data_IF_054580562399
#
_entry.id   IF_054580562399
#
_cell.length_a   1.000
_cell.length_b   1.000
_cell.length_c   1.000
_cell.angle_alpha   90.00
_cell.angle_beta   90.00
_cell.angle_gamma   90.00
#
_symmetry.space_group_name_H-M   'P 1'
#
loop_
_entity.id
_entity.type
_entity.pdbx_description
1 polymer ?
#
# COMPACT_ATOMS: atom_id res chain seq x y z
N UNK A 1 -15.10 18.88 17.47
CA UNK A 1 -13.78 18.15 16.98
C UNK A 1 -14.02 17.43 15.49
N UNK A 2 -12.93 17.63 14.66
CA UNK A 2 -13.43 16.77 13.46
C UNK A 2 -11.88 15.70 13.41
N UNK A 3 -11.68 14.63 13.52
CA UNK A 3 -10.34 13.51 13.49
C UNK A 3 -10.44 12.76 12.51
N UNK A 4 -8.98 12.89 11.52
CA UNK A 4 -8.87 12.88 10.46
C UNK A 4 -7.59 12.25 9.88
N UNK A 5 -7.45 10.72 9.32
CA UNK A 5 -6.57 10.03 9.26
C UNK A 5 -6.02 9.89 7.78
N UNK A 6 -4.74 10.32 7.73
CA UNK A 6 -4.18 9.83 6.23
C UNK A 6 -3.73 10.87 5.05
N UNK A 7 -3.97 10.92 4.11
CA UNK A 7 -3.84 11.29 2.99
C UNK A 7 -5.09 11.62 1.87
N UNK A 8 -6.74 11.06 1.98
CA UNK A 8 -7.75 10.45 0.96
C UNK A 8 -7.98 12.02 0.95
N UNK A 9 -8.93 11.66 -0.42
CA UNK A 9 -9.76 13.42 -0.60
C UNK A 9 -10.43 13.14 0.56
N UNK A 10 -11.18 12.85 0.93
CA UNK A 10 -12.25 12.54 2.12
C UNK A 10 -12.14 13.40 3.12
N UNK A 11 -10.68 13.21 3.86
CA UNK A 11 -9.45 13.66 5.21
C UNK A 11 -9.79 15.32 4.80
N UNK A 12 -9.49 15.28 3.18
CA UNK A 12 -9.12 16.74 2.63
C UNK A 12 -10.37 17.87 2.76
N UNK A 13 -11.53 17.70 2.20
CA UNK A 13 -12.66 17.57 2.37
C UNK A 13 -13.19 17.75 3.90
N UNK A 14 -13.08 16.93 4.37
CA UNK A 14 -13.28 17.15 5.91
C UNK A 14 -12.55 18.37 6.65
N UNK A 15 -10.90 18.09 6.13
CA UNK A 15 -10.12 19.59 6.95
C UNK A 15 -10.72 20.98 6.33
N UNK A 16 -11.10 20.78 5.27
CA UNK A 16 -11.36 22.22 4.57
C UNK A 16 -12.90 22.77 5.18
N UNK A 17 -13.90 21.89 5.80
CA UNK A 17 -15.30 21.76 5.87
C UNK A 17 -14.99 22.36 8.09
N UNK A 18 -13.96 21.60 8.51
CA UNK A 18 -14.05 21.31 9.33
C UNK A 18 -13.13 23.30 10.02
N UNK A 19 -12.16 23.37 9.25
CA UNK A 19 -10.94 24.99 9.31
C UNK A 19 -12.25 25.92 9.34
N UNK A 20 -13.14 25.86 7.83
CA UNK A 20 -13.89 27.40 7.81
C UNK A 20 -15.49 27.10 8.72
N UNK A 21 -15.28 26.23 9.53
CA UNK A 21 -16.29 26.21 10.45
C UNK A 21 -16.02 26.80 11.69
N UNK A 22 -14.68 26.87 12.20
CA UNK A 22 -13.84 27.24 13.62
C UNK A 22 -14.08 25.62 14.01
N UNK A 23 -14.42 24.87 13.17
CA UNK A 23 -14.21 23.55 14.06
C UNK A 23 -13.06 23.24 14.92
N UNK A 24 -12.29 22.35 15.55
CA UNK A 24 -11.27 21.86 15.91
C UNK A 24 -10.96 20.78 15.41
N UNK A 25 -9.51 20.49 14.26
CA UNK A 25 -9.62 19.55 13.28
C UNK A 25 -8.13 19.02 14.25
N UNK A 26 -7.94 17.35 14.64
CA UNK A 26 -6.98 16.96 14.16
C UNK A 26 -6.65 16.10 13.12
N UNK A 27 -5.42 15.71 12.84
CA UNK A 27 -4.88 15.02 11.99
C UNK A 27 -3.93 14.31 12.37
N UNK A 28 -3.96 12.66 11.86
CA UNK A 28 -3.29 11.67 12.50
C UNK A 28 -2.27 11.01 11.12
N UNK A 29 -1.32 10.68 11.23
CA UNK A 29 -0.06 10.48 9.93
C UNK A 29 0.34 11.73 9.18
N UNK A 30 -0.06 12.97 9.62
CA UNK A 30 0.67 13.94 9.35
C UNK A 30 2.13 13.96 9.17
N UNK A 31 2.89 14.72 8.25
CA UNK A 31 3.93 14.50 7.69
C UNK A 31 5.22 13.60 7.46
N UNK A 32 4.24 12.24 7.14
CA UNK A 32 4.75 11.20 6.13
C UNK A 32 5.28 11.70 4.70
N UNK A 33 5.82 11.13 3.92
CA UNK A 33 6.44 11.57 2.35
C UNK A 33 6.38 10.44 1.66
N UNK A 34 5.77 10.59 0.47
CA UNK A 34 5.48 9.30 -0.62
C UNK A 34 5.78 10.27 -1.98
N UNK A 35 6.20 10.81 -2.18
CA UNK A 35 6.57 11.96 -3.31
C UNK A 35 5.51 11.69 -4.41
N UNK A 36 4.25 11.36 -4.32
CA UNK A 36 3.28 11.22 -5.25
C UNK A 36 2.08 12.68 -4.42
N UNK A 37 0.65 12.71 -5.41
CA UNK A 37 -0.21 13.50 -4.75
C UNK A 37 -0.70 13.67 -3.61
N UNK A 38 -0.99 12.28 -2.93
CA UNK A 38 -1.12 11.95 -1.66
C UNK A 38 -0.44 13.03 -0.78
N UNK A 39 0.73 12.94 -1.30
CA UNK A 39 1.85 13.99 0.30
C UNK A 39 1.32 15.30 0.36
N UNK A 40 0.76 15.84 -1.12
CA UNK A 40 0.11 17.31 -1.38
C UNK A 40 -0.39 17.76 -0.60
N UNK A 41 -2.31 16.60 -0.94
CA UNK A 41 -2.89 15.81 0.11
C UNK A 41 -2.82 16.00 1.68
N UNK A 42 -1.73 15.27 1.90
CA UNK A 42 -1.49 15.72 3.70
C UNK A 42 -0.87 16.38 4.00
N UNK A 43 -0.03 17.37 2.72
CA UNK A 43 0.22 18.65 3.75
C UNK A 43 -0.87 19.77 4.00
N UNK A 44 -1.94 19.51 2.78
CA UNK A 44 -2.54 20.22 2.81
C UNK A 44 -3.57 19.82 3.92
N UNK A 45 -3.94 18.94 4.21
CA UNK A 45 -4.88 18.50 5.33
C UNK A 45 -3.90 19.04 6.93
N UNK A 46 -2.53 19.11 7.02
CA UNK A 46 -2.01 19.42 8.03
C UNK A 46 -1.94 21.29 8.21
N UNK A 47 -2.33 21.68 7.43
CA UNK A 47 -2.19 22.66 7.37
C UNK A 47 -3.58 23.35 7.48
N UNK A 48 -4.47 22.56 7.30
CA UNK A 48 -6.23 22.77 7.56
C UNK A 48 -5.96 22.48 9.30
N UNK A 49 -5.20 21.77 9.95
CA UNK A 49 -5.41 21.37 11.42
C UNK A 49 -4.44 21.87 12.46
N UNK A 50 -5.35 21.89 13.25
CA UNK A 50 -4.73 22.46 14.78
C UNK A 50 -4.05 21.65 15.70
N UNK A 51 -4.08 20.33 15.87
CA UNK A 51 -3.80 19.15 16.42
C UNK A 51 -3.14 18.01 15.31
N UNK A 52 -2.01 17.66 15.72
CA UNK A 52 -1.31 17.16 14.58
C UNK A 52 -0.62 15.51 15.72
N UNK A 53 -1.32 14.59 15.00
CA UNK A 53 -0.52 13.07 15.83
C UNK A 53 0.26 12.33 14.90
N UNK A 54 1.58 12.54 15.13
CA UNK A 54 2.32 11.84 13.83
C UNK A 54 2.98 10.34 14.71
N UNK A 55 3.35 9.79 13.46
CA UNK A 55 4.03 9.14 13.69
C UNK A 55 5.52 8.47 14.52
N UNK A 56 6.45 9.55 14.13
CA UNK A 56 7.65 9.33 14.52
C UNK A 56 8.13 10.56 14.87
N UNK A 57 9.57 11.41 15.09
CA UNK A 57 10.56 12.04 15.43
C UNK A 57 10.75 12.88 14.65
N UNK A 58 10.93 12.35 12.82
CA UNK A 58 10.92 12.85 11.65
C UNK A 58 9.76 13.71 11.37
N UNK A 59 8.44 12.95 11.40
CA UNK A 59 7.12 13.70 10.75
C UNK A 59 6.94 14.90 11.50
N UNK A 60 7.68 14.84 12.97
CA UNK A 60 7.33 16.01 14.09
C UNK A 60 8.24 16.91 13.06
N UNK A 61 9.37 16.99 13.03
CA UNK A 61 10.15 17.87 12.66
C UNK A 61 9.72 18.34 11.54
N UNK A 62 9.23 17.34 10.13
CA UNK A 62 8.66 18.05 8.65
C UNK A 62 7.42 19.18 8.92
N UNK A 63 6.70 18.53 10.34
CA UNK A 63 5.70 19.56 10.25
C UNK A 63 6.14 20.78 11.09
N UNK A 64 6.77 21.03 11.85
CA UNK A 64 7.72 22.15 12.53
C UNK A 64 8.33 23.31 11.09
N UNK A 65 9.29 22.07 9.96
CA UNK A 65 9.53 23.20 9.41
C UNK A 65 8.48 23.92 8.10
N UNK A 66 7.38 22.96 8.42
CA UNK A 66 6.30 23.76 7.67
C UNK A 66 5.67 24.80 8.07
N UNK A 67 6.17 25.20 9.50
CA UNK A 67 5.12 26.30 10.30
C UNK A 67 4.72 26.16 11.46
N UNK A 68 4.19 24.59 11.46
CA UNK A 68 3.77 24.00 12.38
C UNK A 68 3.84 24.19 13.90
N UNK A 69 3.18 24.81 15.10
CA UNK A 69 3.56 25.09 16.51
C UNK A 69 4.19 23.23 17.38
N UNK A 70 5.36 23.48 17.54
CA UNK A 70 5.93 22.45 18.43
C UNK A 70 4.71 21.73 19.45
N UNK A 71 4.06 22.32 20.25
CA UNK A 71 3.06 22.18 21.23
C UNK A 71 1.97 21.63 20.80
N UNK A 72 1.42 21.58 19.56
CA UNK A 72 0.27 21.17 18.94
C UNK A 72 0.76 19.75 17.82
N UNK A 73 2.21 19.27 18.46
CA UNK A 73 2.07 17.77 17.49
C UNK A 73 2.82 16.99 18.77
N UNK A 74 2.09 15.81 18.27
CA UNK A 74 2.23 14.87 19.63
C UNK A 74 2.85 13.39 18.66
N UNK A 75 3.70 13.07 18.99
CA UNK A 75 4.37 11.32 18.22
C UNK A 75 3.41 10.24 19.31
N UNK A 76 2.48 10.31 18.33
CA UNK A 76 1.51 8.78 18.87
C UNK A 76 2.18 7.06 18.39
N UNK A 77 3.27 7.24 17.64
CA UNK A 77 3.27 5.95 16.98
C UNK A 77 2.50 6.10 15.18
N UNK A 78 2.08 4.66 14.83
CA UNK A 78 1.76 4.71 13.93
C UNK A 78 0.86 3.57 14.43
N UNK A 79 -0.85 4.15 14.25
CA UNK A 79 -1.78 3.27 14.42
C UNK A 79 -2.12 1.91 13.95
N UNK A 80 -1.88 1.55 12.57
CA UNK A 80 -1.68 0.70 11.84
C UNK A 80 -0.44 -0.07 12.04
N UNK A 81 0.54 -0.45 12.85
CA UNK A 81 1.80 -0.80 13.25
C UNK A 81 1.25 -1.30 14.36
N UNK A 82 0.61 -0.64 15.40
CA UNK A 82 0.02 -1.35 16.31
C UNK A 82 -1.06 -2.81 16.03
N UNK A 83 -2.06 -2.09 15.42
CA UNK A 83 -2.74 -2.82 14.88
C UNK A 83 -2.08 -4.37 14.72
N UNK A 84 -1.21 -4.36 13.37
CA UNK A 84 -0.40 -5.34 12.83
C UNK A 84 0.62 -6.15 14.09
N UNK A 85 1.36 -5.65 15.11
CA UNK A 85 1.67 -6.00 16.02
C UNK A 85 0.55 -6.74 17.07
N UNK A 86 -0.38 -6.64 17.19
CA UNK A 86 -1.63 -7.09 17.90
C UNK A 86 -1.38 -8.55 18.01
N UNK A 87 -2.62 -9.00 19.01
CA UNK A 87 -2.66 -10.42 19.20
C UNK A 87 -3.87 -10.83 18.50
N UNK A 88 -4.87 -10.02 18.17
CA UNK A 88 -6.36 -9.60 17.92
C UNK A 88 -6.61 -10.27 16.56
N UNK A 89 -5.24 -10.36 15.62
CA UNK A 89 -5.69 -10.51 14.06
C UNK A 89 -6.74 -12.09 14.23
N UNK A 90 -7.21 -11.87 13.24
CA UNK A 90 -7.96 -13.54 13.09
C UNK A 90 -7.28 -14.73 12.67
N UNK A 91 -7.79 -15.82 13.02
CA UNK A 91 -6.49 -17.08 12.47
C UNK A 91 -7.02 -17.33 11.08
N UNK A 92 -6.04 -17.69 10.54
CA UNK A 92 -5.71 -17.91 8.86
C UNK A 92 -6.57 -18.93 8.34
N UNK A 93 -6.90 -19.99 8.81
CA UNK A 93 -7.84 -20.96 8.76
C UNK A 93 -9.14 -20.09 8.99
N UNK A 94 -9.69 -19.58 9.37
CA UNK A 94 -10.92 -18.66 9.63
C UNK A 94 -11.09 -17.42 7.85
N UNK A 95 -9.92 -16.80 8.28
CA UNK A 95 -9.59 -16.15 7.27
C UNK A 95 -10.34 -16.46 5.82
N UNK A 96 -9.01 -17.74 5.29
CA UNK A 96 -9.36 -18.44 3.89
C UNK A 96 -10.78 -19.10 3.88
N UNK A 97 -11.20 -19.68 4.85
CA UNK A 97 -12.76 -19.83 5.13
C UNK A 97 -14.00 -18.87 4.56
N UNK A 98 -13.38 -17.83 5.21
CA UNK A 98 -14.27 -16.58 5.06
C UNK A 98 -14.28 -16.29 3.63
N UNK A 99 -12.84 -16.11 2.54
CA UNK A 99 -12.82 -15.75 1.51
C UNK A 99 -12.60 -16.64 0.41
N UNK A 100 -13.35 -18.05 0.94
CA UNK A 100 -13.47 -19.32 0.18
C UNK A 100 -11.88 -19.65 -1.06
N UNK A 101 -10.12 -19.12 -0.05
CA UNK A 101 -9.56 -19.10 -0.49
C UNK A 101 -8.59 -21.00 -0.12
N UNK A 102 -8.86 -21.58 -1.05
CA UNK A 102 -8.52 -23.40 -0.99
C UNK A 102 -6.88 -23.58 -0.82
N UNK A 103 -6.07 -22.54 -1.04
CA UNK A 103 -4.57 -22.56 -1.32
C UNK A 103 -4.08 -22.91 0.00
N UNK A 104 -2.90 -23.38 -0.35
CA UNK A 104 -2.32 -24.12 0.95
C UNK A 104 -0.91 -23.09 1.21
N UNK A 105 -0.52 -22.47 0.05
CA UNK A 105 0.58 -21.51 0.02
C UNK A 105 0.12 -20.81 -1.37
N UNK A 106 0.69 -19.13 -0.85
CA UNK A 106 0.38 -18.22 -1.60
C UNK A 106 1.10 -17.30 -1.57
N UNK A 107 1.00 -16.03 -2.57
CA UNK A 107 1.58 -14.78 -2.88
C UNK A 107 -0.05 -13.97 -2.99
N UNK A 108 0.30 -12.60 -2.28
CA UNK A 108 -0.47 -11.57 -2.77
C UNK A 108 -0.13 -10.36 -4.12
N UNK A 109 -1.01 -10.56 -5.28
CA UNK A 109 -0.62 -8.93 -6.02
C UNK A 109 -1.77 -8.23 -5.56
N UNK A 110 -0.90 -6.59 -5.48
CA UNK A 110 -1.68 -5.74 -5.49
C UNK A 110 -1.05 -4.44 -6.64
N UNK A 111 -1.43 -4.40 -7.45
CA UNK A 111 -1.22 -3.19 -8.57
C UNK A 111 -2.31 -2.43 -8.90
N UNK A 112 -1.48 -0.78 -8.34
CA UNK A 112 -2.42 0.06 -8.61
C UNK A 112 -1.58 1.11 -10.25
N UNK A 113 -2.90 1.87 -11.18
CA UNK A 113 -2.44 2.56 -12.00
C UNK A 113 -1.39 3.75 -11.45
N UNK A 114 -0.41 3.99 -12.19
CA UNK A 114 0.30 5.48 -12.10
C UNK A 114 -0.05 6.28 -12.99
N UNK A 115 -0.44 7.51 -12.56
CA UNK A 115 -1.16 8.56 -13.44
C UNK A 115 -0.09 8.88 -14.63
N UNK A 116 0.72 8.98 -14.13
CA UNK A 116 1.61 9.58 -15.25
C UNK A 116 2.08 8.35 -16.20
N UNK A 117 1.18 7.37 -16.13
CA UNK A 117 2.06 6.01 -17.15
C UNK A 117 0.71 5.48 -17.80
N UNK A 118 -0.46 6.23 -17.57
CA UNK A 118 -1.91 5.39 -18.57
C UNK A 118 -1.72 4.94 -19.72
N UNK A 119 -0.80 5.68 -20.40
CA UNK A 119 -0.64 4.98 -21.79
C UNK A 119 -0.28 3.62 -21.93
N UNK A 120 0.55 3.76 -20.94
CA UNK A 120 1.65 2.07 -20.85
C UNK A 120 0.66 1.31 -20.48
N UNK A 121 -0.37 1.31 -19.00
CA UNK A 121 -0.63 0.52 -17.96
C UNK A 121 -1.09 -0.81 -18.67
N UNK A 122 -1.95 -0.85 -19.79
CA UNK A 122 -2.35 -1.91 -20.17
C UNK A 122 -1.22 -2.97 -20.62
N UNK A 123 -0.06 -2.89 -21.33
CA UNK A 123 0.93 -3.68 -21.21
C UNK A 123 1.43 -3.95 -20.03
N UNK A 124 1.79 -2.73 -19.07
CA UNK A 124 1.99 -3.58 -17.87
C UNK A 124 1.65 -4.42 -17.26
N UNK A 125 -0.05 -4.49 -16.96
CA UNK A 125 -0.44 -5.45 -16.19
C UNK A 125 -0.82 -6.48 -17.23
N UNK A 126 -0.91 -6.31 -18.17
CA UNK A 126 -1.03 -8.13 -19.44
C UNK A 126 0.98 -8.75 -19.08
N UNK A 127 1.82 -7.96 -19.38
CA UNK A 127 2.84 -8.74 -18.56
C UNK A 127 3.15 -9.11 -17.16
N UNK A 128 3.03 -8.06 -16.42
CA UNK A 128 2.54 -8.97 -14.35
C UNK A 128 1.55 -10.45 -14.90
N UNK A 129 0.49 -10.03 -15.39
CA UNK A 129 -0.60 -11.22 -15.42
C UNK A 129 0.26 -12.30 -16.14
N UNK A 130 1.03 -12.29 -17.67
CA UNK A 130 1.75 -13.46 -17.85
C UNK A 130 2.66 -13.77 -17.23
N UNK A 131 3.55 -13.49 -16.87
CA UNK A 131 4.52 -13.70 -15.99
C UNK A 131 4.03 -14.75 -14.80
N UNK A 132 2.96 -14.14 -13.87
CA UNK A 132 2.51 -14.87 -12.77
C UNK A 132 1.93 -15.76 -13.28
N UNK A 133 1.31 -16.13 -14.31
CA UNK A 133 -0.04 -17.25 -15.11
C UNK A 133 1.34 -18.69 -15.19
N UNK A 134 2.66 -18.30 -15.52
CA UNK A 134 3.96 -18.73 -16.22
C UNK A 134 4.50 -19.09 -14.69
N UNK A 135 4.46 -18.81 -13.38
CA UNK A 135 5.15 -18.91 -12.46
C UNK A 135 4.54 -20.51 -11.86
N UNK A 136 3.60 -20.74 -12.34
CA UNK A 136 3.19 -22.17 -11.49
C UNK A 136 2.70 -22.14 -9.76
N UNK A 137 2.46 -20.66 -9.72
CA UNK A 137 1.93 -20.45 -8.04
C UNK A 137 1.41 -19.49 -7.94
N UNK A 138 -0.05 -19.71 -6.71
CA UNK A 138 -1.16 -19.39 -6.41
C UNK A 138 -1.03 -17.78 -5.69
N UNK A 139 -2.05 -17.23 -6.40
CA UNK A 139 -2.34 -16.24 -6.05
C UNK A 139 -3.69 -15.32 -5.15
N UNK A 140 -3.82 -14.64 -4.37
CA UNK A 140 -4.47 -13.49 -3.60
C UNK A 140 -4.67 -12.21 -4.46
N UNK A 141 -5.25 -12.13 -5.30
CA UNK A 141 -5.41 -11.07 -5.67
C UNK A 141 -6.31 -10.02 -5.60
N UNK A 142 -5.95 -8.64 -4.90
CA UNK A 142 -6.62 -7.55 -4.62
C UNK A 142 -7.09 -6.32 -6.02
N UNK A 143 -7.77 -5.88 -6.25
CA UNK A 143 -8.32 -4.67 -6.75
C UNK A 143 -7.30 -3.75 -6.71
N UNK A 144 -7.34 -2.87 -7.74
CA UNK A 144 -6.83 -1.36 -7.66
C UNK A 144 -7.91 -0.87 -6.33
N UNK A 145 -6.90 0.80 -5.85
CA UNK A 145 -8.04 1.61 -5.30
C UNK A 145 -9.03 2.24 -6.74
N UNK A 146 -9.57 2.91 -6.63
CA UNK A 146 -10.56 4.01 -7.45
C UNK A 146 -9.81 5.14 -8.26
N UNK A 147 -8.61 5.24 -8.17
CA UNK A 147 -7.67 5.88 -9.43
C UNK A 147 -8.20 5.17 -10.96
N UNK A 148 -8.01 7.06 -11.57
CA UNK A 148 -7.66 6.85 -12.82
C UNK A 148 -7.00 5.87 -13.44
N UNK A 149 -7.61 4.82 -14.70
CA UNK A 149 -7.19 3.95 -15.03
C UNK A 149 -7.19 2.27 -14.22
N UNK A 150 -7.84 2.68 -12.86
CA UNK A 150 -8.31 1.36 -12.71
C UNK A 150 -9.18 0.34 -12.87
N UNK A 151 -9.89 0.51 -13.94
CA UNK A 151 -10.90 -0.18 -15.22
C UNK A 151 -10.22 -1.00 -15.45
N UNK A 152 -8.88 -0.47 -16.52
CA UNK A 152 -8.17 -1.36 -17.16
C UNK A 152 -7.36 -1.88 -16.42
N UNK A 153 -6.77 -2.28 -14.99
CA UNK A 153 -6.34 -3.11 -14.40
C UNK A 153 -7.31 -4.53 -14.00
N UNK A 154 -8.53 -4.32 -13.47
CA UNK A 154 -9.53 -4.67 -13.57
C UNK A 154 -10.10 -5.65 -14.19
N UNK A 155 -10.72 -5.20 -15.77
CA UNK A 155 -10.66 -5.74 -16.88
C UNK A 155 -9.65 -6.90 -17.32
N UNK A 156 -8.32 -6.56 -17.36
CA UNK A 156 -7.25 -7.50 -17.57
C UNK A 156 -6.97 -8.98 -15.95
N UNK A 157 -7.37 -8.14 -14.78
CA UNK A 157 -7.85 -9.64 -14.12
C UNK A 157 -8.90 -10.46 -14.50
N UNK A 158 -10.27 -9.56 -15.34
CA UNK A 158 -11.02 -10.84 -15.91
C UNK A 158 -10.61 -11.72 -16.30
N UNK A 159 -9.66 -11.73 -16.99
CA UNK A 159 -8.61 -13.17 -17.40
C UNK A 159 -8.51 -14.39 -16.34
N UNK A 160 -8.10 -13.74 -15.61
CA UNK A 160 -7.95 -14.99 -14.16
C UNK A 160 -9.15 -15.58 -13.86
N UNK A 161 -10.26 -14.99 -13.74
CA UNK A 161 -11.59 -15.71 -13.32
C UNK A 161 -11.72 -17.09 -13.13
N UNK A 162 -11.49 -17.98 -14.59
CA UNK A 162 -11.17 -19.01 -14.79
C UNK A 162 -10.13 -20.04 -14.10
N UNK A 163 -9.09 -19.57 -13.65
CA UNK A 163 -7.51 -20.23 -13.07
C UNK A 163 -7.63 -20.81 -11.85
N UNK A 164 -7.63 -21.72 -11.67
CA UNK A 164 -7.59 -22.17 -10.10
C UNK A 164 -6.52 -21.53 -9.36
N UNK A 165 -5.47 -21.20 -9.82
CA UNK A 165 -4.36 -20.49 -9.20
C UNK A 165 -4.54 -19.44 -8.82
N UNK A 166 -5.92 -18.59 -9.31
CA UNK A 166 -6.24 -17.36 -8.42
C UNK A 166 -7.51 -17.12 -7.79
N UNK A 167 -7.14 -16.28 -7.32
CA UNK A 167 -8.39 -15.55 -6.13
C UNK A 167 -8.78 -14.52 -5.99
N UNK A 168 -9.63 -13.16 -6.76
CA UNK A 168 -9.57 -12.59 -6.68
C UNK A 168 -10.55 -11.33 -6.05
N UNK A 169 -10.42 -10.61 -5.35
CA UNK A 169 -11.22 -10.13 -4.65
C UNK A 169 -11.52 -8.26 -4.95
N UNK A 170 -12.36 -7.80 -5.17
CA UNK A 170 -12.43 -6.38 -4.84
C UNK A 170 -12.10 -5.48 -3.91
N UNK A 171 -11.89 -6.08 -2.48
CA UNK A 171 -11.55 -5.44 -1.13
C UNK A 171 -11.32 -6.60 -0.27
N UNK A 172 -11.01 -6.63 0.84
CA UNK A 172 -10.28 -7.34 1.85
C UNK A 172 -10.80 -6.71 2.74
N UNK A 173 -11.20 -7.13 3.91
CA UNK A 173 -11.40 -5.92 5.32
C UNK A 173 -10.27 -6.22 5.82
N UNK A 174 -9.77 -5.41 6.77
CA UNK A 174 -8.24 -4.77 7.07
C UNK A 174 -7.48 -5.78 7.95
N UNK A 175 -8.25 -5.97 8.98
CA UNK A 175 -7.29 -7.39 9.58
C UNK A 175 -7.48 -8.69 8.73
N UNK A 176 -8.25 -9.09 8.30
CA UNK A 176 -8.45 -10.21 7.46
C UNK A 176 -7.17 -10.38 6.20
N UNK A 177 -6.83 -9.28 6.07
CA UNK A 177 -5.77 -8.71 5.04
C UNK A 177 -4.17 -8.62 5.22
N UNK A 178 -4.17 -7.91 6.82
CA UNK A 178 -3.14 -8.84 7.68
C UNK A 178 -2.85 -9.72 8.08
N UNK A 179 -3.90 -10.62 8.25
CA UNK A 179 -3.60 -12.31 8.61
C UNK A 179 -3.24 -12.83 7.10
N UNK A 180 -3.74 -12.36 6.24
CA UNK A 180 -3.25 -12.98 4.78
C UNK A 180 -2.01 -12.70 4.29
N UNK A 181 -1.63 -11.27 4.22
CA UNK A 181 -0.39 -10.73 4.30
C UNK A 181 0.89 -11.59 5.12
N UNK A 182 0.61 -11.56 6.53
CA UNK A 182 1.72 -12.50 7.21
C UNK A 182 2.15 -13.72 6.99
N UNK A 183 1.00 -14.49 6.58
CA UNK A 183 1.03 -15.75 6.59
C UNK A 183 1.57 -15.90 4.93
N UNK A 184 1.16 -15.04 3.50
CA UNK A 184 1.85 -15.33 2.38
C UNK A 184 3.45 -15.46 2.37
N UNK A 185 3.85 -16.15 1.24
CA UNK A 185 5.08 -16.33 0.61
C UNK A 185 5.79 -14.73 0.33
N UNK A 186 4.98 -14.29 -0.44
CA UNK A 186 5.72 -12.77 -0.97
C UNK A 186 4.31 -11.90 -0.83
N UNK A 187 4.51 -10.72 -1.23
CA UNK A 187 3.73 -9.82 -1.88
C UNK A 187 4.60 -9.33 -3.36
N UNK A 188 3.43 -8.83 -4.12
CA UNK A 188 4.29 -8.56 -5.46
C UNK A 188 3.27 -7.33 -6.01
N UNK A 189 3.71 -6.50 -6.72
CA UNK A 189 3.23 -5.05 -7.14
C UNK A 189 3.56 -3.96 -6.85
N UNK A 190 2.74 -2.90 -6.68
CA UNK A 190 3.30 -1.23 -6.99
C UNK A 190 2.52 -0.80 -5.85
N UNK A 191 1.99 -1.59 -4.54
CA UNK A 191 1.50 -0.94 -3.47
C UNK A 191 2.26 -0.53 -2.45
N UNK A 192 1.92 0.23 -1.67
CA UNK A 192 2.64 0.12 -0.42
C UNK A 192 2.77 -0.42 0.75
N UNK A 193 1.93 -0.87 0.82
CA UNK A 193 1.97 -2.37 1.44
C UNK A 193 3.12 -3.34 1.59
N UNK A 194 3.84 -3.44 0.11
CA UNK A 194 4.57 -4.36 -0.21
C UNK A 194 5.77 -3.16 0.48
N UNK A 195 5.86 -2.32 0.85
CA UNK A 195 7.23 -1.21 1.44
C UNK A 195 6.79 -0.73 2.95
N UNK A 196 5.97 -0.93 3.33
CA UNK A 196 5.34 -0.68 4.91
C UNK A 196 5.03 -1.84 5.57
N UNK A 197 3.84 -2.60 5.53
CA UNK A 197 3.07 -3.48 6.12
C UNK A 197 3.92 -4.77 6.04
N UNK A 198 4.42 -5.06 4.92
CA UNK A 198 5.05 -6.53 4.48
C UNK A 198 6.85 -6.24 5.22
N UNK A 199 6.86 -5.02 5.57
CA UNK A 199 8.77 -5.17 6.21
C UNK A 199 8.09 -5.33 8.08
N UNK A 200 6.67 -4.92 8.15
CA UNK A 200 6.57 -5.53 9.76
C UNK A 200 6.47 -7.00 10.17
N UNK A 201 6.53 -7.41 9.12
CA UNK A 201 5.82 -8.74 9.01
C UNK A 201 6.93 -9.86 8.66
N UNK A 202 8.63 -9.28 8.19
CA UNK A 202 9.56 -9.75 6.91
C UNK A 202 8.29 -10.70 6.02
N UNK A 203 7.40 -9.78 5.08
CA UNK A 203 7.37 -10.54 4.32
C UNK A 203 8.34 -9.94 2.90
N UNK A 204 8.41 -10.78 2.33
CA UNK A 204 9.40 -10.82 0.95
C UNK A 204 8.36 -9.85 0.23
N UNK A 205 8.86 -8.48 -0.29
CA UNK A 205 8.15 -8.10 -1.11
C UNK A 205 9.10 -7.78 -2.71
N UNK A 206 7.96 -7.63 -3.90
CA UNK A 206 8.54 -7.90 -4.92
C UNK A 206 7.64 -6.41 -5.79
N UNK A 207 8.63 -5.37 -5.87
CA UNK A 207 7.97 -3.86 -6.12
C UNK A 207 7.94 -3.61 -7.84
N UNK A 208 7.04 -3.57 -8.41
CA UNK A 208 6.90 -3.62 -9.50
C UNK A 208 6.73 -2.04 -10.06
N UNK A 209 7.43 -1.66 -11.13
CA UNK A 209 7.35 -0.22 -11.75
C UNK A 209 7.85 0.61 -11.06
N UNK A 210 7.15 2.02 -11.06
CA UNK A 210 7.41 3.16 -10.75
C UNK A 210 6.82 3.75 -9.26
N UNK A 211 5.73 3.73 -8.93
CA UNK A 211 5.04 4.37 -8.18
C UNK A 211 5.56 4.59 -6.62
N UNK A 212 6.61 3.34 -6.59
CA UNK A 212 7.38 3.61 -4.67
C UNK A 212 8.45 4.04 -5.35
N UNK A 213 8.95 4.88 -5.95
CA UNK A 213 10.64 5.22 -6.45
C UNK A 213 11.13 6.09 -5.40
N UNK A 214 10.06 6.78 -5.07
CA UNK A 214 10.86 7.95 -3.99
C UNK A 214 10.68 8.14 -2.12
N UNK A 215 10.19 6.68 -2.05
CA UNK A 215 10.31 5.91 -0.79
C UNK A 215 11.52 4.98 -0.12
N UNK A 216 12.33 5.66 0.98
CA UNK A 216 13.19 4.49 1.75
C UNK A 216 12.26 2.95 1.69
N UNK A 217 13.26 2.05 0.99
CA UNK A 217 12.76 0.75 0.92
C UNK A 217 13.68 0.27 1.82
N UNK A 218 13.48 -0.93 2.70
CA UNK A 218 14.44 -2.07 3.08
C UNK A 218 15.20 -2.89 2.16
N UNK A 219 16.18 -3.80 2.67
CA UNK A 219 16.89 -4.17 2.02
C UNK A 219 16.18 -5.49 1.31
N UNK A 220 14.91 -5.59 2.19
CA UNK A 220 14.06 -7.14 1.86
C UNK A 220 13.08 -6.68 0.53
N UNK A 221 13.49 -5.73 0.10
CA UNK A 221 12.31 -5.14 -1.02
C UNK A 221 12.80 -5.35 -2.36
N UNK A 222 12.65 -6.20 -2.94
CA UNK A 222 13.37 -6.39 -4.53
C UNK A 222 12.69 -5.36 -5.73
N UNK A 223 13.14 -4.82 -6.44
CA UNK A 223 12.87 -4.01 -7.33
C UNK A 223 12.83 -4.34 -8.71
N UNK A 224 11.40 -4.55 -9.57
CA UNK A 224 11.32 -4.63 -10.94
C UNK A 224 11.30 -4.01 -11.61
N UNK A 225 11.70 -3.57 -13.16
CA UNK A 225 11.13 -2.48 -14.25
C UNK A 225 10.60 -3.09 -14.87
N UNK A 226 9.26 -2.52 -14.95
CA UNK A 226 8.14 -3.12 -16.43
C UNK A 226 9.05 -2.25 -17.77
N UNK A 227 10.27 -1.92 -17.82
CA UNK A 227 10.61 -1.25 -19.24
C UNK A 227 10.76 -2.63 -19.78
N UNK A 228 10.65 -3.21 -20.82
CA UNK A 228 11.48 -4.19 -21.76
C UNK A 228 12.31 -2.89 -22.73
N UNK A 229 13.58 -3.74 -21.86
CA UNK A 229 14.81 -3.34 -22.50
C UNK A 229 15.49 -4.83 -22.05
N UNK A 230 15.79 -6.13 -22.94
CA UNK A 230 16.41 -7.08 -23.07
C UNK A 230 17.70 -6.52 -22.59
N UNK A 231 18.70 -7.53 -21.76
CA UNK A 231 19.53 -7.66 -21.71
C UNK A 231 20.05 -7.06 -19.93
N UNK A 232 20.84 -8.57 -19.56
CA UNK A 232 21.33 -8.33 -17.98
C UNK A 232 20.74 -9.03 -16.88
N UNK A 233 19.74 -10.00 -16.93
CA UNK A 233 19.77 -10.62 -15.57
C UNK A 233 20.92 -10.88 -14.86
N UNK A 234 21.40 -10.23 -13.83
CA UNK A 234 22.48 -10.41 -13.16
C UNK A 234 21.63 -11.66 -12.05
N UNK A 235 21.89 -12.86 -11.82
CA UNK A 235 21.45 -13.60 -11.06
C UNK A 235 22.54 -13.09 -9.66
N UNK A 236 21.50 -12.65 -8.46
CA UNK A 236 22.48 -12.67 -7.60
C UNK A 236 21.91 -14.06 -6.71
N UNK A 237 23.02 -14.77 -6.49
CA UNK A 237 23.37 -16.04 -5.51
C UNK A 237 22.52 -15.72 -4.13
N UNK A 238 21.36 -16.45 -3.96
CA UNK A 238 21.07 -16.86 -2.47
C UNK A 238 22.44 -17.41 -1.50
N UNK A 239 22.43 -17.17 -0.48
CA UNK A 239 23.70 -17.71 0.36
C UNK A 239 23.01 -19.26 0.68
N UNK A 240 23.45 -20.04 0.82
CA UNK A 240 23.30 -21.27 0.86
C UNK A 240 23.47 -21.45 2.66
N UNK A 241 22.70 -22.12 3.21
CA UNK A 241 22.23 -22.83 4.50
C UNK A 241 22.41 -22.03 5.70
#
# INVERSE_FOLDING_TARGET
MVVLHGDRIEALAGSIVGALNNILVAHIEGGEVSGHIDETIRHAITKMSHIHFVANAQAKRRLIQMGEMEKSIIIIGSPDIEIMKSKSLPELEKVKKYYGIPFKKYAILIFHPVSSELDSLRIQIKEILDALKKSDRQFVVVFPNNDEGSKIIIEEYEQLKNNANFRIFPSIRFLYFLTLLKNCEFIIGNSSVGVRESEVYGVHSINIGTRQNNRNMSKDIDRKSTRLHSSHVKRSRMPSS
#
